data_IF_940352517924
#
_entry.id   IF_940352517924
#
_cell.length_a   1.000
_cell.length_b   1.000
_cell.length_c   1.000
_cell.angle_alpha   90.00
_cell.angle_beta   90.00
_cell.angle_gamma   90.00
#
_symmetry.space_group_name_H-M   'P 1'
#
loop_
_entity.id
_entity.type
_entity.pdbx_description
1 polymer ?
#
# COMPACT_ATOMS: atom_id res chain seq x y z
N UNK A 1 -8.70 8.86 -9.07
CA UNK A 1 -7.61 7.73 -9.10
C UNK A 1 -8.56 6.68 -8.19
N UNK A 2 -8.91 5.61 -8.43
CA UNK A 2 -9.02 4.73 -8.41
C UNK A 2 -8.15 3.88 -7.40
N UNK A 3 -8.73 2.91 -6.26
CA UNK A 3 -7.92 2.26 -5.40
C UNK A 3 -8.44 0.95 -5.11
N UNK A 4 -7.59 -0.18 -5.88
CA UNK A 4 -8.23 -2.05 -5.92
C UNK A 4 -7.31 -2.63 -5.59
N UNK A 5 -7.73 -3.81 -5.10
CA UNK A 5 -7.05 -5.02 -4.98
C UNK A 5 -7.22 -6.30 -5.06
N UNK A 6 -6.12 -6.57 -6.06
CA UNK A 6 -6.39 -8.67 -6.28
C UNK A 6 -6.37 -9.40 -5.41
N UNK A 7 -7.52 -10.48 -5.63
CA UNK A 7 -7.56 -11.07 -4.81
C UNK A 7 -6.31 -12.04 -3.82
N UNK A 8 -5.00 -12.16 -4.33
CA UNK A 8 -4.14 -12.44 -4.00
C UNK A 8 -3.76 -11.00 -2.60
N UNK A 9 -3.86 -10.11 -2.87
CA UNK A 9 -3.46 -8.77 -1.73
C UNK A 9 -4.77 -8.98 -1.04
N UNK A 10 -6.00 -9.44 -1.24
CA UNK A 10 -7.13 -9.45 -0.23
C UNK A 10 -7.19 -9.97 0.92
N UNK A 11 -6.37 -11.71 0.06
CA UNK A 11 -5.82 -12.52 0.91
C UNK A 11 -4.75 -12.80 1.68
N UNK A 12 -3.92 -11.56 1.52
CA UNK A 12 -3.00 -11.62 2.48
C UNK A 12 -2.85 -10.31 3.63
N UNK A 13 -4.22 -9.22 3.42
CA UNK A 13 -4.46 -8.53 4.19
C UNK A 13 -5.28 -9.17 4.93
N UNK A 14 -6.33 -10.15 4.74
CA UNK A 14 -7.48 -11.12 5.83
C UNK A 14 -6.34 -11.75 6.75
N UNK A 15 -5.30 -12.13 6.08
CA UNK A 15 -4.15 -13.30 7.10
C UNK A 15 -3.54 -11.73 8.31
N UNK A 16 -3.14 -11.45 7.83
CA UNK A 16 -2.11 -10.09 8.82
C UNK A 16 -3.64 -9.42 10.21
N UNK A 17 -4.75 -9.37 9.17
CA UNK A 17 -5.92 -8.79 10.25
C UNK A 17 -5.78 -9.70 11.10
N UNK A 18 -5.81 -11.04 10.60
CA UNK A 18 -5.98 -11.95 11.93
C UNK A 18 -5.07 -12.07 12.85
N UNK A 19 -3.97 -11.64 11.98
CA UNK A 19 -2.72 -11.65 13.25
C UNK A 19 -2.36 -10.46 14.03
N UNK A 20 -2.49 -9.14 13.26
CA UNK A 20 -2.25 -8.09 14.23
C UNK A 20 -3.11 -6.98 14.44
N UNK A 21 -4.70 -7.65 13.95
CA UNK A 21 -5.68 -6.61 13.95
C UNK A 21 -5.81 -5.73 13.13
N UNK A 22 -6.79 -4.24 13.07
CA UNK A 22 -7.06 -3.11 12.20
C UNK A 22 -5.19 -2.66 11.17
N UNK A 23 -5.54 -2.98 10.27
CA UNK A 23 -3.87 -2.54 9.46
C UNK A 23 -4.38 -1.24 8.75
N UNK A 24 -3.36 -0.19 8.40
CA UNK A 24 -3.13 0.87 7.79
C UNK A 24 -2.26 0.69 6.20
N UNK A 25 -2.40 1.34 5.46
CA UNK A 25 -1.60 1.30 3.80
C UNK A 25 -0.98 2.86 4.29
N UNK A 26 0.62 2.55 4.07
CA UNK A 26 1.33 4.06 3.45
C UNK A 26 1.83 3.67 2.00
N UNK A 27 2.10 4.63 1.19
CA UNK A 27 2.57 4.65 -0.41
C UNK A 27 3.75 5.89 0.25
N UNK A 28 4.79 5.74 0.52
CA UNK A 28 5.91 6.96 0.59
C UNK A 28 6.73 6.95 -0.49
N UNK A 29 6.62 7.73 -1.09
CA UNK A 29 7.22 8.52 -3.03
C UNK A 29 9.17 8.39 -2.74
N UNK A 30 9.66 7.81 -1.59
CA UNK A 30 11.22 7.66 -1.34
C UNK A 30 12.06 7.22 -2.57
N UNK A 31 13.18 7.85 -2.73
CA UNK A 31 13.84 7.44 -3.56
C UNK A 31 14.96 6.44 -3.38
N UNK A 32 14.79 5.07 -2.60
CA UNK A 32 15.83 4.38 -2.99
C UNK A 32 14.49 2.39 -2.78
N UNK A 33 13.27 2.41 -2.44
CA UNK A 33 12.46 1.77 -2.42
C UNK A 33 11.44 2.00 -3.09
N UNK A 34 10.96 3.34 -3.39
CA UNK A 34 9.86 4.20 -3.77
C UNK A 34 9.15 3.42 -5.01
N UNK A 35 8.19 2.38 -4.46
CA UNK A 35 6.97 2.15 -5.43
C UNK A 35 5.81 1.13 -4.07
N UNK A 36 6.52 0.50 -3.41
CA UNK A 36 6.10 -0.36 -2.85
C UNK A 36 4.82 -0.17 -2.07
N UNK A 37 3.70 -0.50 -1.67
CA UNK A 37 2.72 -0.37 -0.32
C UNK A 37 3.53 -0.91 0.95
N UNK A 38 3.70 -0.15 2.14
CA UNK A 38 3.63 -0.37 3.12
C UNK A 38 2.69 -0.84 4.06
N UNK A 39 2.80 -2.32 4.85
CA UNK A 39 1.30 -2.50 5.55
C UNK A 39 2.18 -2.09 7.15
N UNK A 40 1.26 -1.34 7.87
CA UNK A 40 1.45 -1.18 9.57
C UNK A 40 0.00 -1.54 10.27
N UNK A 41 0.30 -2.23 11.65
CA UNK A 41 -1.38 -2.26 12.21
C UNK A 41 -1.46 -0.62 12.69
N UNK A 42 -2.80 -0.45 12.28
CA UNK A 42 -3.47 1.09 12.10
C UNK A 42 -2.99 1.89 13.47
N UNK A 43 -2.75 3.15 13.05
CA UNK A 43 -2.57 4.07 14.29
C UNK A 43 -0.57 3.88 14.29
N UNK A 44 0.17 2.98 13.93
CA UNK A 44 1.39 3.10 14.49
C UNK A 44 2.33 4.13 13.09
N UNK A 45 1.92 3.94 12.09
CA UNK A 45 2.50 4.66 11.47
C UNK A 45 2.17 6.53 11.42
N UNK A 46 2.58 6.82 11.58
CA UNK A 46 2.00 8.73 11.86
C UNK A 46 2.09 9.31 10.70
N UNK A 47 1.00 9.48 10.16
CA UNK A 47 0.75 10.15 8.84
C UNK A 47 0.62 11.76 9.24
N UNK A 48 1.69 12.58 8.46
CA UNK A 48 1.41 13.56 8.77
C UNK A 48 0.80 14.79 7.83
N UNK A 49 0.77 16.36 8.01
CA UNK A 49 0.02 17.09 7.03
C UNK A 49 0.53 16.57 5.68
N UNK A 50 1.20 16.08 5.56
CA UNK A 50 2.36 16.15 4.36
C UNK A 50 1.16 14.21 3.42
N UNK A 51 0.41 13.76 3.77
CA UNK A 51 0.16 12.46 3.61
C UNK A 51 -1.23 12.70 3.61
N UNK A 52 -2.25 12.18 2.46
CA UNK A 52 -3.60 12.09 2.09
C UNK A 52 -3.82 10.50 2.59
N UNK A 53 -4.96 10.60 2.97
CA UNK A 53 -5.76 9.37 2.59
C UNK A 53 -6.52 9.43 1.31
N UNK A 54 -6.09 8.57 0.26
CA UNK A 54 -6.49 8.21 -0.95
C UNK A 54 -7.47 7.35 -1.59
N UNK A 55 -7.95 6.35 -0.21
CA UNK A 55 -8.98 5.33 -0.06
C UNK A 55 -8.92 4.11 0.82
N UNK A 56 -9.43 3.62 0.59
CA UNK A 56 -9.30 1.92 1.11
C UNK A 56 -8.97 0.95 0.70
N UNK A 57 -8.34 0.20 0.86
CA UNK A 57 -7.74 -1.26 0.27
C UNK A 57 -8.24 -2.70 1.65
N UNK A 58 -9.72 -3.37 0.80
CA UNK A 58 -9.76 -4.37 1.33
C UNK A 58 -10.47 -3.77 3.10
N UNK A 59 -10.98 -2.44 3.20
CA UNK A 59 -11.42 -2.10 4.63
C UNK A 59 -10.14 -1.45 5.25
N UNK A 60 -9.15 -1.20 4.88
CA UNK A 60 -7.68 -1.14 5.38
C UNK A 60 -7.63 0.62 5.15
N UNK A 61 -7.61 1.68 6.05
CA UNK A 61 -7.31 3.27 4.84
C UNK A 61 -5.72 3.24 4.65
N UNK A 62 -5.69 3.84 3.45
CA UNK A 62 -5.07 3.76 2.34
C UNK A 62 -4.48 5.20 1.95
N UNK A 63 -2.91 5.80 2.92
CA UNK A 63 -2.63 7.13 2.40
C UNK A 63 -1.10 6.96 1.34
N UNK A 64 -0.95 7.95 0.93
CA UNK A 64 -0.38 8.38 0.05
C UNK A 64 0.31 9.43 0.55
N UNK A 65 1.70 10.22 0.28
CA UNK A 65 2.30 11.15 0.13
C UNK A 65 1.93 12.61 -0.95
N UNK A 66 1.16 13.68 -0.45
CA UNK A 66 0.37 15.03 -1.11
C UNK A 66 1.21 14.64 -2.63
N UNK A 67 2.46 14.95 -2.49
CA UNK A 67 3.30 15.14 -3.61
C UNK A 67 3.38 14.21 -4.48
N UNK A 68 3.18 12.83 -4.29
CA UNK A 68 2.86 11.88 -5.31
C UNK A 68 1.64 11.43 -5.31
N UNK A 69 0.24 12.11 -4.79
CA UNK A 69 -0.87 12.30 -5.20
C UNK A 69 -1.15 13.04 -5.88
N UNK A 70 -0.62 14.51 -5.69
CA UNK A 70 -0.44 15.55 -6.95
C UNK A 70 -0.45 14.51 -8.48
N UNK A 71 0.88 13.88 -8.45
CA UNK A 71 1.17 13.03 -9.36
C UNK A 71 0.38 11.87 -10.13
N UNK A 72 -0.13 11.89 -9.28
CA UNK A 72 -1.04 10.03 -9.09
C UNK A 72 -2.41 10.51 -9.25
N UNK A 73 -2.94 11.68 -9.35
CA UNK A 73 -4.43 11.43 -8.80
C UNK A 73 -5.36 11.16 -10.17
N UNK A 74 -5.03 11.53 -11.11
CA UNK A 74 -5.48 10.67 -12.23
C UNK A 74 -5.17 9.30 -12.91
N UNK A 75 -4.55 8.36 -12.05
CA UNK A 75 -4.19 7.19 -12.41
C UNK A 75 -4.44 6.23 -11.21
N UNK A 76 -5.43 5.27 -12.15
CA UNK A 76 -5.79 4.27 -10.84
C UNK A 76 -4.68 3.14 -10.76
N UNK A 77 -5.14 2.47 -9.03
CA UNK A 77 -3.68 1.65 -9.01
C UNK A 77 -4.49 0.56 -8.47
N UNK A 78 -3.96 -0.54 -9.15
CA UNK A 78 -4.53 -2.28 -8.40
C UNK A 78 -3.15 -2.47 -7.84
N UNK A 79 -3.43 -2.83 -6.17
CA UNK A 79 -2.38 -3.49 -5.67
C UNK A 79 -2.59 -4.71 -5.71
N UNK A 80 -1.48 -5.25 -5.90
CA UNK A 80 -1.05 -6.86 -5.76
C UNK A 80 0.06 -7.09 -4.93
N UNK A 81 0.16 -8.73 -4.85
CA UNK A 81 1.00 -9.24 -4.02
C UNK A 81 2.08 -10.03 -4.70
N UNK A 82 3.28 -10.32 -4.22
CA UNK A 82 4.44 -11.29 -5.36
C UNK A 82 5.50 -11.83 -3.84
N UNK A 83 5.78 -12.77 -4.27
CA UNK A 83 6.54 -13.42 -3.41
C UNK A 83 7.62 -12.35 -3.54
N UNK A 84 8.56 -12.33 -2.50
CA UNK A 84 9.77 -11.82 -2.37
C UNK A 84 9.86 -10.93 -1.21
N UNK A 85 11.17 -10.24 -0.90
CA UNK A 85 11.20 -9.51 0.31
C UNK A 85 10.83 -8.52 0.65
N UNK A 86 9.59 -7.86 1.46
CA UNK A 86 9.15 -7.10 1.55
C UNK A 86 10.05 -5.92 2.23
N UNK A 87 9.49 -4.46 1.92
CA UNK A 87 9.91 -3.43 2.36
C UNK A 87 10.26 -3.84 4.05
N UNK A 88 11.58 -3.27 4.58
CA UNK A 88 12.18 -3.76 6.17
C UNK A 88 11.02 -3.30 6.69
N UNK A 89 10.25 -2.82 7.04
CA UNK A 89 9.14 -2.15 7.95
C UNK A 89 7.56 -2.55 7.76
N UNK A 90 7.21 -3.34 7.17
CA UNK A 90 5.91 -4.12 6.17
C UNK A 90 5.63 -5.42 6.79
N UNK A 91 4.77 -5.16 7.93
CA UNK A 91 4.33 -6.72 8.01
C UNK A 91 4.14 -8.01 7.59
N UNK A 92 4.35 -7.74 6.43
CA UNK A 92 4.23 -9.08 5.53
C UNK A 92 5.52 -9.76 5.07
N UNK A 93 6.16 -9.64 5.46
CA UNK A 93 7.72 -9.56 5.79
C UNK A 93 7.98 -11.33 5.99
N UNK A 94 7.32 -11.39 7.09
CA UNK A 94 7.37 -12.86 8.15
C UNK A 94 6.53 -14.05 6.62
N UNK A 95 5.94 -13.26 5.98
CA UNK A 95 4.94 -14.05 4.78
C UNK A 95 5.50 -14.55 3.54
N UNK A 96 6.52 -14.01 3.52
CA UNK A 96 7.53 -14.15 2.04
C UNK A 96 7.10 -13.17 1.00
N UNK A 97 6.21 -12.52 1.34
CA UNK A 97 5.70 -11.63 0.00
C UNK A 97 5.98 -10.21 0.23
N UNK A 98 5.90 -9.59 -0.61
CA UNK A 98 5.66 -8.14 -0.65
C UNK A 98 4.42 -7.27 -1.80
N UNK A 99 3.69 -6.41 -1.23
CA UNK A 99 2.65 -5.50 -1.29
C UNK A 99 3.68 -5.01 -3.41
N UNK A 100 2.61 -5.03 -4.08
CA UNK A 100 3.15 -3.91 -5.24
C UNK A 100 2.03 -2.89 -5.56
N UNK A 101 2.42 -1.68 -6.32
CA UNK A 101 1.64 -1.10 -6.92
C UNK A 101 1.75 -1.34 -8.48
N UNK A 102 0.40 -2.08 -9.24
CA UNK A 102 0.44 -2.07 -10.32
C UNK A 102 -0.89 -0.83 -11.30
N UNK A 103 0.11 0.25 -12.49
CA UNK A 103 -0.72 1.16 -12.21
C UNK A 103 -0.47 0.81 -14.08
N UNK A 104 -2.05 0.94 -14.62
CA UNK A 104 -1.56 1.24 -16.31
C UNK A 104 -1.36 2.46 -16.38
N UNK A 105 0.37 3.00 -16.78
CA UNK A 105 0.49 4.38 -17.20
C UNK A 105 0.20 3.35 -18.96
N UNK A 106 -0.65 4.78 -19.65
CA UNK A 106 -1.09 4.31 -20.84
C UNK A 106 0.24 4.97 -21.14
N UNK A 107 1.54 3.89 -22.02
CA UNK A 107 1.98 4.38 -22.75
C UNK A 107 1.86 5.32 -23.39
N UNK A 108 2.37 6.17 -23.98
CA UNK A 108 2.04 7.32 -24.77
C UNK A 108 3.54 6.96 -25.95
#
# INVERSE_FOLDING_TARGET
MKITATESCKALIGLLISKHGELMFHLSGGCCDGSSPMCYPLGEFKVGGQDVLIGELAGCPFYMGKAQHKLWQNTDLTIDVVNGRGASFSLEIPEGKRFIVRSEVCAV
#
